data_IF_178247148289
#
_entry.id   IF_178247148289
#
_cell.length_a   1.000
_cell.length_b   1.000
_cell.length_c   1.000
_cell.angle_alpha   90.00
_cell.angle_beta   90.00
_cell.angle_gamma   90.00
#
_symmetry.space_group_name_H-M   'P 1'
#
loop_
_entity.id
_entity.type
_entity.pdbx_description
1 polymer ?
#
# COMPACT_ATOMS: atom_id res chain seq x y z
N UNK A 1 -2.27 -14.37 5.14
CA UNK A 1 -2.00 -13.18 5.36
C UNK A 1 -3.05 -12.76 5.79
N UNK A 2 -4.14 -12.84 4.87
CA UNK A 2 -5.88 -12.14 5.10
C UNK A 2 -6.27 -12.41 6.37
N UNK A 3 -5.62 -14.07 6.98
CA UNK A 3 -6.20 -14.78 8.14
C UNK A 3 -5.53 -14.06 9.52
N UNK A 4 -4.33 -13.62 9.16
CA UNK A 4 -3.62 -13.16 10.47
C UNK A 4 -4.12 -12.03 10.98
N UNK A 5 -4.47 -10.94 9.71
CA UNK A 5 -4.79 -9.63 9.77
C UNK A 5 -5.90 -9.21 10.29
N UNK A 6 -7.32 -10.40 9.76
CA UNK A 6 -8.56 -10.31 10.51
C UNK A 6 -8.49 -11.39 11.95
N UNK A 7 -7.68 -12.09 12.48
CA UNK A 7 -7.13 -12.10 13.67
C UNK A 7 -6.96 -11.21 14.34
N UNK A 8 -5.98 -11.11 13.95
CA UNK A 8 -5.04 -9.86 15.00
C UNK A 8 -6.18 -8.44 15.17
N UNK A 9 -7.54 -8.23 14.10
CA UNK A 9 -8.43 -7.24 14.40
C UNK A 9 -9.44 -8.28 15.19
N UNK A 10 -9.56 -9.04 15.49
CA UNK A 10 -10.42 -9.74 16.18
C UNK A 10 -9.97 -9.22 17.77
N UNK A 11 -8.42 -9.52 18.09
CA UNK A 11 -7.85 -9.73 19.37
C UNK A 11 -7.78 -8.20 19.93
N UNK A 12 -7.67 -7.42 18.86
CA UNK A 12 -7.67 -5.85 19.00
C UNK A 12 -8.78 -4.95 19.48
N UNK A 13 -10.35 -5.72 19.14
CA UNK A 13 -11.01 -5.01 19.30
C UNK A 13 -12.35 -5.31 20.77
N UNK A 14 -10.98 -6.70 21.97
CA UNK A 14 -11.41 -6.91 23.26
C UNK A 14 -10.79 -6.07 24.18
N UNK A 15 -9.40 -5.74 23.68
CA UNK A 15 -8.47 -5.11 25.59
C UNK A 15 -7.80 -3.51 25.15
N UNK A 16 -8.49 -2.56 24.09
CA UNK A 16 -7.42 -1.32 24.03
C UNK A 16 -8.69 -0.36 24.04
N UNK A 17 -7.97 0.61 24.94
CA UNK A 17 -9.08 1.80 25.26
C UNK A 17 -7.88 3.03 24.48
N UNK A 18 -8.60 4.17 23.32
CA UNK A 18 -8.40 5.16 23.22
C UNK A 18 -7.27 5.33 22.10
N UNK A 19 -6.21 4.13 22.15
CA UNK A 19 -5.09 4.43 20.69
C UNK A 19 -5.05 4.45 19.77
N UNK A 20 -6.46 3.80 19.16
CA UNK A 20 -6.97 3.57 17.67
C UNK A 20 -6.42 4.68 16.91
N UNK A 21 -6.58 6.02 17.24
CA UNK A 21 -5.81 7.25 16.58
C UNK A 21 -4.35 7.62 16.08
N UNK A 22 -3.88 7.02 17.12
CA UNK A 22 -2.23 7.01 16.49
C UNK A 22 -1.67 6.40 15.35
N UNK A 23 -0.94 6.86 14.15
CA UNK A 23 -0.99 6.38 13.27
C UNK A 23 -0.31 5.07 13.64
N UNK A 24 0.92 5.06 14.64
CA UNK A 24 1.87 3.79 14.67
C UNK A 24 0.73 2.92 15.55
N UNK A 25 -0.62 3.03 16.03
CA UNK A 25 -1.28 2.18 16.80
C UNK A 25 -0.87 1.84 17.83
N UNK A 26 -0.01 2.79 18.72
CA UNK A 26 0.85 2.49 19.64
C UNK A 26 2.29 1.37 19.73
N UNK A 27 2.38 0.55 18.64
CA UNK A 27 3.45 -0.12 18.46
C UNK A 27 4.99 0.26 18.41
N UNK A 28 5.60 -0.70 19.08
CA UNK A 28 6.99 -0.71 18.58
C UNK A 28 7.28 -1.04 17.53
N UNK A 29 8.03 -0.23 16.58
CA UNK A 29 8.86 -0.57 15.46
C UNK A 29 9.25 -1.94 15.06
N UNK A 30 9.44 -2.58 15.50
CA UNK A 30 9.29 -4.15 15.00
C UNK A 30 7.89 -4.91 14.66
N UNK A 31 7.46 -4.51 15.74
CA UNK A 31 5.70 -5.08 15.43
C UNK A 31 5.08 -4.60 14.58
N UNK A 32 4.99 -3.18 14.34
CA UNK A 32 4.93 -2.67 13.52
C UNK A 32 5.47 -2.72 12.06
N UNK A 33 6.62 -3.25 12.13
CA UNK A 33 7.37 -3.81 10.29
C UNK A 33 6.57 -4.90 10.30
N UNK A 34 6.71 -5.92 11.12
CA UNK A 34 5.89 -7.29 10.83
C UNK A 34 4.96 -7.24 10.51
N UNK A 35 3.69 -6.33 11.15
CA UNK A 35 2.56 -5.94 10.91
C UNK A 35 2.48 -5.98 9.07
N UNK A 36 3.14 -4.53 9.02
CA UNK A 36 3.16 -4.02 7.75
C UNK A 36 3.86 -5.31 6.89
N UNK A 37 4.48 -5.91 6.61
CA UNK A 37 5.45 -6.66 5.91
C UNK A 37 4.24 -7.59 5.31
N UNK A 38 3.44 -8.32 7.01
CA UNK A 38 2.44 -9.19 6.80
C UNK A 38 1.12 -9.12 5.86
N UNK A 39 0.80 -7.17 5.91
CA UNK A 39 -0.02 -6.35 5.14
C UNK A 39 0.45 -6.36 3.73
N UNK A 40 1.97 -5.98 3.30
CA UNK A 40 2.05 -5.99 2.14
C UNK A 40 2.33 -7.23 1.45
N UNK A 41 2.73 -8.21 1.82
CA UNK A 41 2.00 -9.72 1.41
C UNK A 41 0.95 -9.98 1.44
N UNK A 42 0.03 -9.59 1.83
CA UNK A 42 -1.77 -9.64 1.79
C UNK A 42 -2.16 -9.14 0.67
N UNK A 43 -1.52 -7.70 0.16
CA UNK A 43 -2.26 -6.69 -0.73
C UNK A 43 -1.45 -6.71 -1.79
N UNK A 44 0.16 -6.80 -1.63
CA UNK A 44 0.53 -6.73 -2.70
C UNK A 44 0.99 -7.97 -3.84
N UNK A 45 1.02 -9.36 -3.30
CA UNK A 45 1.38 -10.05 -4.03
C UNK A 45 0.51 -10.87 -5.09
N UNK A 46 -0.96 -10.66 -4.51
CA UNK A 46 -2.10 -10.67 -5.82
C UNK A 46 -1.73 -9.92 -6.75
N UNK A 47 -1.32 -8.50 -6.60
CA UNK A 47 -1.17 -7.77 -7.58
C UNK A 47 0.15 -7.92 -7.95
N UNK A 48 1.05 -8.54 -7.93
CA UNK A 48 2.47 -8.75 -8.00
C UNK A 48 2.48 -10.39 -8.76
N UNK A 49 1.42 -10.94 -8.51
CA UNK A 49 1.62 -12.41 -9.23
C UNK A 49 1.64 -12.86 -11.09
N UNK A 50 1.44 -11.20 -11.81
CA UNK A 50 1.50 -11.66 -13.13
C UNK A 50 3.07 -12.08 -13.38
N UNK A 51 3.79 -10.75 -13.12
CA UNK A 51 5.16 -10.40 -12.97
C UNK A 51 5.86 -11.67 -12.20
N UNK A 52 5.15 -11.94 -11.05
CA UNK A 52 6.34 -13.38 -10.57
C UNK A 52 6.78 -14.37 -11.48
N UNK A 53 4.87 -15.10 -11.65
CA UNK A 53 4.85 -15.90 -12.50
C UNK A 53 5.56 -15.99 -13.71
N UNK A 54 5.86 -15.07 -14.29
CA UNK A 54 6.33 -14.40 -15.82
C UNK A 54 7.75 -14.87 -15.76
N UNK A 55 8.59 -13.96 -14.69
CA UNK A 55 9.82 -14.32 -14.45
C UNK A 55 9.86 -15.75 -14.02
N UNK A 56 9.37 -16.33 -13.36
CA UNK A 56 9.04 -17.84 -13.05
C UNK A 56 9.38 -18.59 -14.50
N UNK A 57 8.34 -18.43 -15.03
CA UNK A 57 8.49 -19.41 -16.28
C UNK A 57 9.72 -19.09 -17.54
N UNK A 58 10.21 -17.73 -17.38
CA UNK A 58 11.75 -17.56 -18.24
C UNK A 58 12.72 -18.32 -17.39
N UNK A 59 13.00 -18.54 -16.09
CA UNK A 59 13.69 -19.05 -15.46
C UNK A 59 13.61 -20.89 -15.39
N UNK A 60 12.71 -21.42 -15.55
CA UNK A 60 12.12 -22.46 -15.78
C UNK A 60 12.26 -23.26 -17.17
N UNK A 61 12.07 -22.30 -17.58
CA UNK A 61 12.60 -22.19 -19.59
C UNK A 61 14.03 -22.36 -20.02
N UNK A 62 14.57 -21.77 -19.07
CA UNK A 62 16.20 -21.22 -18.78
C UNK A 62 16.60 -22.96 -18.43
N UNK A 63 16.47 -23.35 -17.38
CA UNK A 63 17.17 -24.53 -16.81
C UNK A 63 16.68 -25.55 -17.71
N UNK A 64 15.91 -26.13 -18.82
CA UNK A 64 15.13 -26.98 -19.40
C UNK A 64 15.89 -27.13 -20.52
N UNK A 65 16.66 -25.82 -20.82
CA UNK A 65 17.77 -25.74 -21.84
C UNK A 65 19.37 -25.97 -21.27
N UNK A 66 19.36 -26.02 -20.07
CA UNK A 66 20.69 -26.54 -19.28
C UNK A 66 21.37 -25.28 -18.74
N UNK A 67 20.31 -24.24 -19.08
CA UNK A 67 21.29 -22.38 -18.77
C UNK A 67 20.95 -22.37 -17.40
N UNK A 68 21.99 -21.78 -16.38
CA UNK A 68 21.87 -21.58 -15.12
C UNK A 68 20.74 -21.07 -14.98
N UNK A 69 19.77 -21.25 -13.55
CA UNK A 69 18.85 -21.03 -12.89
C UNK A 69 19.43 -20.00 -11.72
N UNK A 70 18.16 -18.87 -11.54
CA UNK A 70 17.77 -18.48 -10.45
C UNK A 70 16.47 -18.86 -9.86
N UNK A 71 16.49 -18.23 -8.89
CA UNK A 71 15.07 -19.07 -7.94
C UNK A 71 14.64 -17.51 -7.97
N UNK A 72 13.06 -17.80 -8.12
CA UNK A 72 12.40 -16.72 -7.94
C UNK A 72 12.38 -16.13 -7.17
N UNK A 73 12.25 -16.72 -5.95
CA UNK A 73 12.75 -16.02 -4.30
C UNK A 73 13.56 -14.94 -3.92
N UNK A 74 14.28 -15.16 -5.25
CA UNK A 74 15.28 -13.89 -5.20
C UNK A 74 15.28 -13.08 -5.55
N UNK A 75 13.52 -12.72 -6.53
CA UNK A 75 13.11 -11.82 -7.30
C UNK A 75 12.40 -11.07 -6.45
N UNK A 76 11.58 -12.24 -5.31
CA UNK A 76 10.66 -11.86 -4.66
C UNK A 76 11.49 -10.69 -3.64
N UNK A 77 12.00 -11.11 -3.04
CA UNK A 77 13.11 -10.57 -2.05
C UNK A 77 13.70 -9.61 -2.27
N UNK A 78 14.00 -8.86 -3.45
CA UNK A 78 14.34 -7.75 -4.38
C UNK A 78 13.16 -7.13 -3.95
N UNK A 79 11.54 -7.50 -4.31
CA UNK A 79 10.70 -6.67 -4.28
C UNK A 79 10.00 -6.49 -3.09
N UNK A 80 10.46 -7.30 -2.23
CA UNK A 80 10.38 -6.76 -0.88
C UNK A 80 10.84 -6.25 0.29
N UNK A 81 12.09 -6.11 -0.14
CA UNK A 81 13.32 -5.10 0.07
C UNK A 81 12.42 -3.99 -0.05
N UNK A 82 12.25 -3.47 -1.39
CA UNK A 82 11.58 -1.96 -1.30
C UNK A 82 10.17 -1.78 -0.31
N UNK A 83 8.89 -2.94 -0.18
CA UNK A 83 7.77 -2.46 0.58
C UNK A 83 8.68 -2.69 2.30
N UNK A 84 9.85 -2.95 2.88
CA UNK A 84 10.64 -3.40 3.59
C UNK A 84 10.96 -1.77 3.81
N UNK A 85 11.71 -1.12 3.18
CA UNK A 85 11.97 0.63 3.12
C UNK A 85 10.89 1.24 3.29
N UNK A 86 10.19 1.13 2.76
CA UNK A 86 8.63 1.94 3.03
C UNK A 86 7.59 1.88 4.12
N UNK A 87 8.00 0.21 4.61
CA UNK A 87 7.31 -0.03 5.66
C UNK A 87 8.24 1.04 7.40
N UNK A 88 9.50 1.21 7.11
CA UNK A 88 10.58 1.69 7.71
C UNK A 88 10.18 3.31 7.60
N UNK A 89 10.37 3.64 6.82
CA UNK A 89 9.63 5.70 6.48
C UNK A 89 8.37 5.50 6.70
N UNK A 90 7.47 4.48 6.52
CA UNK A 90 5.89 4.77 6.87
C UNK A 90 5.97 4.70 8.39
N UNK A 91 6.30 3.88 9.41
CA UNK A 91 6.94 3.99 10.95
C UNK A 91 7.29 5.25 11.46
N UNK A 92 8.05 5.71 10.56
CA UNK A 92 9.28 7.13 11.08
C UNK A 92 8.14 8.19 10.54
N UNK A 93 7.46 8.10 9.92
CA UNK A 93 6.68 9.09 9.34
C UNK A 93 5.36 9.09 9.97
N UNK A 94 4.59 8.34 10.68
CA UNK A 94 3.89 7.93 11.37
C UNK A 94 4.21 8.29 13.14
N UNK A 95 5.17 8.03 13.41
CA UNK A 95 5.92 8.56 14.46
C UNK A 95 6.24 10.11 14.84
N UNK A 96 7.10 10.24 13.67
CA UNK A 96 6.98 11.93 13.45
C UNK A 96 5.37 12.65 13.56
N UNK A 97 4.28 12.31 13.14
CA UNK A 97 3.27 12.85 12.93
C UNK A 97 2.34 12.74 14.13
N UNK A 98 2.82 11.67 15.04
CA UNK A 98 2.03 11.72 16.29
C UNK A 98 2.86 12.47 17.15
N UNK A 99 4.43 12.75 17.41
CA UNK A 99 5.42 13.58 17.76
C UNK A 99 4.49 14.74 17.46
N UNK A 100 4.76 15.81 16.86
CA UNK A 100 3.96 16.82 16.00
C UNK A 100 2.54 16.95 15.99
N UNK A 101 1.62 16.43 16.61
CA UNK A 101 0.37 16.35 16.66
C UNK A 101 0.17 16.77 17.91
N UNK A 102 1.37 15.72 18.90
CA UNK A 102 1.25 16.15 20.75
C UNK A 102 2.04 17.61 20.47
N UNK A 103 2.49 17.65 20.01
CA UNK A 103 3.05 19.33 20.36
C UNK A 103 2.34 20.48 19.82
N UNK A 104 1.42 20.28 18.81
CA UNK A 104 0.77 21.43 18.41
C UNK A 104 -0.69 21.40 18.89
N UNK A 105 -0.62 20.36 19.80
CA UNK A 105 -2.49 20.17 20.17
C UNK A 105 -3.50 19.94 19.12
N UNK A 106 -3.03 19.05 18.42
CA UNK A 106 -4.52 19.15 17.22
C UNK A 106 -5.44 18.50 17.45
N UNK A 107 -6.52 19.48 16.78
CA UNK A 107 -8.28 18.76 17.68
C UNK A 107 -8.17 17.93 16.33
N UNK A 108 -9.27 16.64 17.11
CA UNK A 108 -9.43 15.81 15.99
C UNK A 108 -10.13 16.10 14.79
N UNK A 109 -10.62 17.54 14.21
CA UNK A 109 -11.42 18.27 13.58
C UNK A 109 -10.50 18.27 12.43
N UNK A 110 -8.91 18.92 12.91
CA UNK A 110 -8.29 19.61 12.18
C UNK A 110 -7.28 18.35 11.66
N UNK A 111 -7.07 17.04 12.30
CA UNK A 111 -6.30 15.82 12.10
C UNK A 111 -7.41 15.26 11.00
N UNK A 112 -9.01 15.07 11.02
CA UNK A 112 -9.47 14.79 9.89
C UNK A 112 -9.31 15.47 9.06
N UNK A 113 -9.31 17.10 8.64
CA UNK A 113 -9.20 17.76 7.64
C UNK A 113 -8.05 17.44 6.77
N UNK A 114 -7.30 17.02 7.28
CA UNK A 114 -5.66 16.66 6.71
C UNK A 114 -5.88 15.73 6.30
N UNK A 115 -6.02 14.39 6.91
CA UNK A 115 -6.84 13.43 6.31
C UNK A 115 -7.44 13.35 4.99
N UNK A 116 -8.45 14.67 5.03
CA UNK A 116 -9.35 15.04 3.84
C UNK A 116 -7.97 15.64 2.42
N UNK A 117 -7.35 16.50 3.08
CA UNK A 117 -6.33 16.60 1.91
C UNK A 117 -5.23 15.48 1.95
N UNK A 118 -4.94 14.69 2.56
CA UNK A 118 -4.01 13.64 2.17
C UNK A 118 -4.96 12.21 1.04
N UNK A 119 -5.99 12.47 1.02
CA UNK A 119 -6.98 11.78 -0.05
C UNK A 119 -7.46 12.59 -1.49
N UNK A 120 -7.10 13.68 -0.96
CA UNK A 120 -7.42 14.98 -2.18
C UNK A 120 -5.83 14.88 -2.82
N UNK A 121 -4.42 14.52 -2.34
CA UNK A 121 -3.52 14.33 -2.96
C UNK A 121 -3.65 12.93 -3.41
N UNK A 122 -3.51 12.27 -2.63
CA UNK A 122 -4.02 10.62 -3.67
C UNK A 122 -4.56 10.75 -4.62
N UNK A 123 -5.93 11.05 -4.84
CA UNK A 123 -6.71 11.34 -5.98
C UNK A 123 -6.68 12.18 -7.23
N UNK A 124 -5.89 13.31 -6.71
CA UNK A 124 -4.78 13.88 -7.97
C UNK A 124 -3.71 13.16 -8.75
N UNK A 125 -2.40 12.41 -7.40
CA UNK A 125 -2.20 11.27 -8.23
C UNK A 125 -2.63 10.33 -9.12
N UNK A 126 -3.49 10.13 -8.72
CA UNK A 126 -4.05 8.57 -9.52
C UNK A 126 -4.72 9.40 -11.41
N UNK A 127 -4.94 10.71 -11.04
CA UNK A 127 -4.94 11.42 -12.16
C UNK A 127 -3.82 12.03 -12.82
N UNK A 128 -2.47 11.61 -12.15
CA UNK A 128 -0.94 12.16 -12.59
C UNK A 128 -0.55 11.22 -13.88
N UNK A 129 0.11 11.90 -14.75
CA UNK A 129 1.04 10.85 -15.96
C UNK A 129 2.10 10.38 -14.87
N UNK A 130 2.59 10.47 -14.22
CA UNK A 130 3.76 10.00 -13.38
C UNK A 130 2.89 8.27 -12.78
N UNK A 131 1.99 8.43 -12.42
CA UNK A 131 1.29 7.26 -12.33
C UNK A 131 1.20 6.29 -13.08
N UNK A 132 0.24 6.62 -14.67
CA UNK A 132 0.13 6.29 -15.61
C UNK A 132 1.78 5.60 -16.58
N UNK A 133 3.05 6.25 -16.22
CA UNK A 133 4.02 5.87 -16.36
C UNK A 133 4.28 4.67 -16.02
N UNK A 134 3.93 5.00 -14.54
CA UNK A 134 4.31 3.66 -13.28
C UNK A 134 3.56 2.34 -13.73
N UNK A 135 2.11 2.91 -13.56
CA UNK A 135 1.23 1.70 -14.22
C UNK A 135 1.56 0.95 -15.46
N UNK A 136 1.84 1.46 -16.29
CA UNK A 136 2.42 0.91 -17.95
C UNK A 136 3.16 0.09 -17.53
N UNK A 137 4.22 0.45 -16.63
CA UNK A 137 5.35 -1.00 -16.05
C UNK A 137 4.92 -2.07 -15.88
N UNK A 138 4.47 -2.19 -14.63
CA UNK A 138 3.31 -3.16 -13.88
C UNK A 138 2.69 -3.83 -14.64
N UNK A 139 1.71 -3.38 -15.61
CA UNK A 139 1.26 -3.63 -16.49
C UNK A 139 1.46 -5.14 -17.76
N UNK A 140 2.69 -4.63 -18.09
CA UNK A 140 3.63 -5.25 -19.20
C UNK A 140 4.65 -6.03 -18.79
N UNK A 141 4.56 -7.06 -18.02
CA UNK A 141 5.65 -7.98 -17.70
C UNK A 141 6.36 -9.32 -18.34
N UNK A 142 5.87 -9.07 -19.65
CA UNK A 142 6.99 -9.35 -21.09
C UNK A 142 7.52 -8.24 -21.13
N UNK A 143 6.89 -6.76 -21.39
CA UNK A 143 7.84 -6.18 -21.72
C UNK A 143 9.40 -5.39 -20.52
N UNK A 144 8.67 -5.84 -19.21
CA UNK A 144 9.18 -5.24 -18.23
C UNK A 144 10.34 -6.06 -18.10
N UNK A 145 10.03 -7.32 -18.50
CA UNK A 145 11.47 -8.73 -18.62
C UNK A 145 12.38 -8.37 -20.15
N UNK A 146 11.95 -8.43 -20.76
CA UNK A 146 12.58 -7.94 -22.31
C UNK A 146 13.56 -6.68 -22.35
N UNK A 147 13.08 -5.83 -21.44
CA UNK A 147 13.60 -4.62 -21.31
C UNK A 147 14.83 -4.59 -20.41
N UNK A 148 14.14 -5.34 -19.18
CA UNK A 148 14.93 -5.21 -17.91
C UNK A 148 16.39 -6.52 -17.17
N UNK A 149 15.78 -7.69 -17.94
CA UNK A 149 16.72 -8.69 -18.43
C UNK A 149 18.54 -8.51 -17.83
N UNK A 150 18.64 -9.45 -16.40
CA UNK A 150 19.69 -9.56 -16.01
C UNK A 150 20.35 -10.81 -15.39
N UNK A 151 21.21 -11.60 -15.59
CA UNK A 151 21.63 -12.72 -15.71
C UNK A 151 21.95 -12.55 -14.21
N UNK A 152 21.86 -14.08 -13.74
CA UNK A 152 22.69 -14.05 -12.45
C UNK A 152 21.68 -13.82 -10.76
N UNK A 153 21.73 -14.11 -9.72
CA UNK A 153 21.09 -14.24 -8.95
C UNK A 153 21.07 -12.61 -8.67
N UNK A 154 22.12 -11.31 -8.87
CA UNK A 154 22.27 -10.31 -8.37
C UNK A 154 21.52 -9.04 -9.88
N UNK A 155 20.90 -9.86 -10.57
CA UNK A 155 20.08 -9.47 -11.87
C UNK A 155 18.67 -9.83 -11.34
N UNK A 156 18.57 -10.68 -11.05
CA UNK A 156 17.48 -11.01 -10.26
C UNK A 156 16.64 -10.32 -8.79
N UNK A 157 17.57 -9.97 -7.96
CA UNK A 157 17.11 -8.89 -6.88
C UNK A 157 17.09 -7.55 -7.48
N UNK A 158 18.03 -7.06 -8.72
CA UNK A 158 17.89 -5.87 -9.35
C UNK A 158 16.40 -5.65 -9.59
N UNK A 159 16.21 -6.81 -10.45
CA UNK A 159 14.68 -6.71 -11.21
C UNK A 159 13.31 -6.64 -10.31
N UNK A 160 13.61 -7.43 -9.35
CA UNK A 160 12.55 -7.39 -8.00
C UNK A 160 12.62 -6.23 -7.67
N UNK A 161 13.58 -5.35 -7.13
CA UNK A 161 13.76 -3.88 -6.81
C UNK A 161 13.35 -3.14 -7.90
N UNK A 162 13.63 -3.25 -9.19
CA UNK A 162 13.05 -2.46 -10.21
C UNK A 162 11.47 -2.26 -10.15
N UNK A 163 11.37 -3.80 -10.23
CA UNK A 163 9.51 -3.59 -10.34
C UNK A 163 8.93 -3.20 -8.98
N UNK A 164 9.58 -3.60 -7.72
CA UNK A 164 9.30 -2.94 -6.21
C UNK A 164 8.91 -1.18 -7.04
N UNK A 165 10.29 -0.48 -6.97
CA UNK A 165 9.81 1.00 -7.43
C UNK A 165 8.34 1.08 -8.60
N UNK A 166 8.66 0.67 -9.33
CA UNK A 166 7.44 0.91 -10.45
C UNK A 166 6.22 0.64 -9.71
N UNK A 167 6.16 -0.70 -9.06
CA UNK A 167 5.09 -1.09 -8.23
C UNK A 167 4.68 0.18 -7.11
N UNK A 168 5.65 0.78 -6.32
CA UNK A 168 5.51 1.56 -5.35
C UNK A 168 4.83 3.12 -5.68
N UNK A 169 5.51 3.19 -7.25
CA UNK A 169 5.39 4.58 -7.86
C UNK A 169 3.69 4.27 -8.24
N UNK A 170 3.20 3.23 -8.68
CA UNK A 170 1.90 3.26 -8.97
C UNK A 170 0.66 3.14 -7.63
N UNK A 171 1.00 3.18 -6.76
CA UNK A 171 0.07 2.80 -5.19
C UNK A 171 0.75 3.11 -4.26
N UNK A 172 1.74 3.57 -3.72
CA UNK A 172 1.87 4.17 -2.56
C UNK A 172 1.35 5.34 -2.12
N UNK A 173 0.24 6.20 -2.45
CA UNK A 173 -0.34 7.35 -2.14
C UNK A 173 -1.61 6.45 -1.92
N UNK A 174 -2.32 5.72 -2.51
CA UNK A 174 -3.40 4.59 -2.03
C UNK A 174 -3.22 3.98 -0.86
N UNK A 175 -1.72 3.71 -0.16
CA UNK A 175 -1.45 3.32 0.85
C UNK A 175 -1.18 4.52 1.73
N UNK A 176 -0.57 5.91 1.10
CA UNK A 176 -1.36 6.68 2.11
C UNK A 176 -2.43 6.94 2.73
N UNK A 177 -3.64 6.54 1.81
CA UNK A 177 -4.87 7.05 2.36
C UNK A 177 -5.45 6.34 3.29
N UNK A 178 -4.72 4.94 3.39
CA UNK A 178 -5.43 4.16 4.20
C UNK A 178 -5.20 4.49 6.00
N UNK A 179 -4.21 5.33 6.32
CA UNK A 179 -3.35 6.07 7.39
C UNK A 179 -5.17 6.95 7.56
N UNK A 180 -5.98 7.76 7.16
CA UNK A 180 -7.15 8.90 7.16
C UNK A 180 -8.27 7.65 7.53
N UNK A 181 -8.68 6.58 6.68
CA UNK A 181 -8.95 5.63 6.31
C UNK A 181 -9.54 4.33 7.60
N UNK A 182 -8.15 4.72 8.29
CA UNK A 182 -7.66 3.44 9.08
C UNK A 182 -6.88 2.35 8.72
N UNK A 183 -5.88 2.39 8.78
CA UNK A 183 -4.74 1.61 8.12
C UNK A 183 -5.09 -0.24 9.10
N UNK A 184 -5.82 -0.18 9.87
CA UNK A 184 -6.53 -1.61 10.44
C UNK A 184 -7.67 -1.65 10.14
N UNK A 185 -8.35 -0.72 9.03
CA UNK A 185 -9.73 -0.91 8.65
C UNK A 185 -9.59 -2.37 7.26
N UNK A 186 -10.33 -3.13 7.41
CA UNK A 186 -10.36 -4.75 6.59
C UNK A 186 -10.76 -4.23 5.75
N UNK A 187 -11.87 -3.68 5.50
CA UNK A 187 -12.54 -2.80 4.54
C UNK A 187 -11.94 -2.20 3.28
N UNK A 188 -11.48 -1.23 4.13
CA UNK A 188 -10.43 -0.14 3.50
C UNK A 188 -9.20 -1.08 2.48
N UNK A 189 -8.62 -1.98 3.20
CA UNK A 189 -7.32 -2.54 2.88
C UNK A 189 -8.50 -3.60 1.81
N UNK A 190 -9.05 -3.92 1.71
CA UNK A 190 -9.68 -4.97 0.46
C UNK A 190 -10.04 -4.06 -0.43
N UNK A 191 -10.54 -2.82 -0.56
CA UNK A 191 -10.72 -2.04 -1.66
C UNK A 191 -9.37 -1.54 -2.13
N UNK A 192 -8.41 -1.02 -1.31
CA UNK A 192 -7.44 -0.74 -2.29
C UNK A 192 -7.04 -1.54 -2.84
N UNK A 193 -7.01 -3.27 -2.38
CA UNK A 193 -6.02 -4.10 -3.12
C UNK A 193 -6.79 -4.51 -4.49
N UNK A 194 -8.32 -4.72 -4.02
CA UNK A 194 -9.12 -4.93 -5.53
C UNK A 194 -8.43 -3.89 -6.54
N UNK A 195 -8.82 -2.53 -5.80
CA UNK A 195 -8.28 -1.19 -6.50
C UNK A 195 -7.34 -1.04 -7.29
N UNK A 196 -5.76 -1.83 -6.90
CA UNK A 196 -4.55 -2.00 -7.41
C UNK A 196 -4.79 -2.83 -8.34
N UNK A 197 -5.52 -4.29 -7.54
CA UNK A 197 -5.51 -5.41 -8.67
C UNK A 197 -5.93 -5.17 -9.79
N UNK A 198 -6.97 -4.38 -9.70
CA UNK A 198 -7.97 -3.82 -11.06
C UNK A 198 -7.09 -3.10 -12.09
N UNK A 199 -6.97 -1.70 -11.61
CA UNK A 199 -6.05 -1.23 -12.36
C UNK A 199 -5.06 -2.36 -13.07
N UNK A 200 -3.94 -3.09 -12.72
CA UNK A 200 -3.00 -3.72 -13.24
C UNK A 200 -3.25 -4.62 -13.70
N UNK A 201 -4.49 -5.73 -13.74
CA UNK A 201 -4.61 -6.61 -14.75
C UNK A 201 -6.06 -6.77 -15.24
N UNK A 202 -6.93 -5.37 -15.07
CA UNK A 202 -7.57 -5.12 -16.22
C UNK A 202 -7.92 -4.77 -17.46
N UNK A 203 -8.20 -4.50 -18.49
CA UNK A 203 -7.93 -3.97 -19.39
C UNK A 203 -8.25 -2.24 -19.58
N UNK A 204 -9.62 -2.10 -18.83
CA UNK A 204 -9.68 -0.76 -18.67
C UNK A 204 -9.18 -0.28 -16.86
N UNK A 205 -7.85 -0.60 -16.66
CA UNK A 205 -7.28 -0.40 -15.51
C UNK A 205 -7.15 1.27 -15.42
N UNK A 206 -6.57 1.45 -16.39
CA UNK A 206 -6.46 3.40 -16.65
C UNK A 206 -7.82 4.08 -16.13
N UNK A 207 -8.57 3.55 -17.09
CA UNK A 207 -10.38 4.49 -16.35
C UNK A 207 -10.71 3.60 -14.95
N UNK A 208 -10.37 2.89 -14.43
CA UNK A 208 -10.53 2.31 -12.95
C UNK A 208 -9.75 3.22 -12.33
N UNK A 209 -8.00 3.82 -13.25
CA UNK A 209 -7.57 4.77 -11.90
C UNK A 209 -8.19 6.04 -11.94
N UNK A 210 -8.34 6.60 -13.11
CA UNK A 210 -9.23 8.01 -12.80
C UNK A 210 -10.90 7.93 -12.44
N UNK A 211 -11.18 6.97 -12.29
CA UNK A 211 -12.28 6.63 -11.45
C UNK A 211 -12.69 7.08 -10.07
N UNK A 212 -11.68 6.19 -9.68
CA UNK A 212 -10.93 5.61 -8.30
C UNK A 212 -10.64 7.62 -7.89
N UNK A 213 -9.45 8.21 -8.69
CA UNK A 213 -9.05 9.36 -8.40
C UNK A 213 -9.83 10.68 -8.21
N UNK A 214 -10.88 10.73 -9.21
CA UNK A 214 -12.58 11.52 -9.14
C UNK A 214 -12.86 11.40 -7.63
N UNK A 215 -12.81 9.94 -7.48
CA UNK A 215 -13.59 9.74 -6.12
C UNK A 215 -13.21 9.84 -5.10
N UNK A 216 -11.93 10.09 -5.16
CA UNK A 216 -10.88 10.15 -4.21
C UNK A 216 -10.87 11.71 -4.07
N UNK A 217 -10.88 12.62 -4.90
CA UNK A 217 -11.23 13.87 -4.83
C UNK A 217 -12.27 14.34 -4.24
N UNK A 218 -13.49 14.07 -4.43
CA UNK A 218 -14.85 14.55 -4.37
C UNK A 218 -14.72 14.13 -2.72
N UNK A 219 -14.13 12.53 -2.40
CA UNK A 219 -14.56 12.11 -1.31
C UNK A 219 -13.68 13.06 0.23
N UNK A 220 -12.59 13.71 -0.61
CA UNK A 220 -11.28 14.53 0.01
C UNK A 220 -11.95 15.89 0.29
N UNK A 221 -12.76 15.92 -1.03
CA UNK A 221 -13.30 17.37 -0.54
C UNK A 221 -14.62 17.84 0.60
N UNK A 222 -15.27 16.42 0.67
CA UNK A 222 -15.99 16.41 1.46
C UNK A 222 -16.08 16.27 2.95
N UNK A 223 -14.52 15.66 3.06
CA UNK A 223 -14.31 15.22 4.45
C UNK A 223 -13.68 16.76 4.74
N UNK A 224 -13.54 17.70 4.03
CA UNK A 224 -12.48 19.16 4.22
C UNK A 224 -13.66 19.60 5.09
N UNK A 225 -14.86 19.75 4.59
CA UNK A 225 -16.18 20.20 4.81
C UNK A 225 -16.54 19.99 5.81
N UNK A 226 -16.84 18.34 5.89
CA UNK A 226 -17.50 17.80 6.64
C UNK A 226 -16.84 16.63 7.70
N UNK A 227 -15.50 16.88 8.52
CA UNK A 227 -14.68 16.22 9.07
C UNK A 227 -15.40 15.19 10.15
N UNK A 228 -16.77 14.90 9.96
CA UNK A 228 -17.36 13.87 10.32
C UNK A 228 -17.77 12.78 9.26
N UNK A 229 -17.67 12.76 7.86
CA UNK A 229 -17.57 11.95 6.90
C UNK A 229 -16.13 10.78 6.78
N UNK A 230 -15.26 10.97 7.77
CA UNK A 230 -14.11 10.38 7.90
C UNK A 230 -14.87 9.14 8.95
N UNK A 231 -14.34 8.09 8.27
CA UNK A 231 -15.06 6.04 9.28
C UNK A 231 -14.31 6.85 10.91
N UNK A 232 -12.95 7.58 10.72
CA UNK A 232 -12.03 7.22 12.30
C UNK A 232 -12.52 8.33 12.74
N UNK A 233 -13.19 9.45 12.60
CA UNK A 233 -13.61 10.05 13.23
C UNK A 233 -14.68 10.03 13.92
N UNK A 234 -15.89 8.99 13.20
CA UNK A 234 -17.02 8.82 14.08
C UNK A 234 -17.02 8.01 14.93
N UNK A 235 -16.00 6.91 15.05
CA UNK A 235 -15.51 5.78 15.76
C UNK A 235 -14.94 6.72 17.37
N UNK A 236 -14.83 7.85 17.30
CA UNK A 236 -14.09 8.53 17.99
C UNK A 236 -15.07 9.30 19.04
N UNK A 237 -16.04 9.84 18.32
CA UNK A 237 -17.98 10.73 18.85
C UNK A 237 -18.22 9.84 19.81
N UNK A 238 -18.60 8.10 19.36
CA UNK A 238 -19.33 7.33 19.88
C UNK A 238 -18.81 6.67 20.95
N UNK A 239 -17.62 6.66 21.32
CA UNK A 239 -16.79 6.75 22.51
C UNK A 239 -16.90 7.90 23.83
N UNK A 240 -17.13 9.24 23.30
CA UNK A 240 -17.06 10.17 24.23
C UNK A 240 -18.72 10.06 24.72
N UNK A 241 -19.77 9.49 24.39
CA UNK A 241 -21.11 9.35 24.53
C UNK A 241 -21.30 8.48 25.27
N UNK A 242 -20.53 7.15 25.55
CA UNK A 242 -21.36 6.35 26.52
C UNK A 242 -20.03 6.15 27.94
#
# INVERSE_FOLDING_TARGET
AWSLLIWQRIGMDTDMPMEIYSPTMGMQAPLFLAVWTIMMIAMMFPTAAPMILTFHRVQTGKQGRGDAFVSTWIFVAGYMLVWGVMGVLAFAGAAGAEMLAGRVGLSTAMAARIGGALLMVAGAYQLSPLKDLCLAKCRTPIGFILTSWRDGPWGAVHMGVRHGLFCLGCCWLLFLALFPLGIMSIAAMAVVTLLVFAEKTLPAGERIAKVSGVALLLYGAAVLVFPQALPTFQAADGMIMN
#
